data_IF_209039893020
#
_entry.id   IF_209039893020
#
_cell.length_a   1.000
_cell.length_b   1.000
_cell.length_c   1.000
_cell.angle_alpha   90.00
_cell.angle_beta   90.00
_cell.angle_gamma   90.00
#
_symmetry.space_group_name_H-M   'P 1'
#
loop_
_entity.id
_entity.type
_entity.pdbx_description
1 polymer ?
#
# COMPACT_ATOMS: atom_id res chain seq x y z
N UNK A 1 -7.05 -3.42 15.06
CA UNK A 1 -6.65 -4.45 13.64
C UNK A 1 -6.96 -6.02 14.24
N UNK A 2 -5.62 -6.07 14.67
CA UNK A 2 -5.32 -7.27 16.06
C UNK A 2 -6.94 -8.09 16.42
N UNK A 3 -7.77 -7.29 17.17
CA UNK A 3 -9.25 -7.68 17.47
C UNK A 3 -9.86 -8.36 16.11
N UNK A 4 -9.45 -7.84 15.45
CA UNK A 4 -10.57 -8.24 13.78
C UNK A 4 -10.32 -9.28 13.48
N UNK A 5 -8.25 -8.94 13.67
CA UNK A 5 -8.13 -10.50 13.06
C UNK A 5 -8.80 -11.83 14.10
N UNK A 6 -8.54 -11.41 15.87
CA UNK A 6 -9.02 -11.97 16.68
C UNK A 6 -10.63 -13.19 16.41
N UNK A 7 -11.24 -11.90 16.23
CA UNK A 7 -12.56 -12.24 16.13
C UNK A 7 -13.36 -12.56 14.62
N UNK A 8 -12.30 -12.80 13.30
CA UNK A 8 -12.28 -13.54 12.14
C UNK A 8 -12.00 -14.92 12.30
N UNK A 9 -10.82 -15.26 13.55
CA UNK A 9 -10.20 -16.45 13.50
C UNK A 9 -11.32 -17.43 14.81
N UNK A 10 -12.08 -16.90 15.50
CA UNK A 10 -13.07 -17.19 16.64
C UNK A 10 -14.88 -17.60 15.81
N UNK A 11 -15.24 -16.58 14.70
CA UNK A 11 -16.34 -16.45 14.37
C UNK A 11 -16.46 -16.87 13.05
N UNK A 12 -15.52 -17.06 12.42
CA UNK A 12 -15.45 -17.65 10.99
C UNK A 12 -13.96 -18.54 10.43
N UNK A 13 -13.93 -19.49 11.09
CA UNK A 13 -12.98 -20.21 11.27
C UNK A 13 -12.49 -21.16 9.90
N UNK A 14 -11.47 -21.64 9.32
CA UNK A 14 -11.38 -21.63 8.14
C UNK A 14 -12.12 -21.10 6.81
N UNK A 15 -12.45 -19.91 6.85
CA UNK A 15 -13.43 -18.87 5.77
C UNK A 15 -11.96 -17.91 5.52
N UNK A 16 -12.23 -17.61 3.71
CA UNK A 16 -11.22 -16.67 3.75
C UNK A 16 -12.15 -15.23 4.16
N UNK A 17 -11.13 -14.56 3.92
CA UNK A 17 -11.63 -13.04 4.53
C UNK A 17 -11.21 -11.64 3.70
N UNK A 18 -11.83 -11.06 2.69
CA UNK A 18 -11.69 -10.33 2.10
C UNK A 18 -11.73 -9.04 2.37
N UNK A 19 -11.06 -7.90 2.53
CA UNK A 19 -11.57 -6.39 2.17
C UNK A 19 -11.67 -6.27 1.11
N UNK A 20 -12.97 -5.83 0.38
CA UNK A 20 -13.57 -5.68 -0.39
C UNK A 20 -13.63 -4.59 -1.07
N UNK A 21 -13.54 -3.24 -0.34
CA UNK A 21 -13.50 -1.97 -1.14
C UNK A 21 -13.21 -1.16 0.58
N UNK A 22 -12.17 0.01 -0.48
CA UNK A 22 -11.47 0.82 0.68
C UNK A 22 -11.13 2.36 -0.35
N UNK A 23 -11.38 3.15 -0.25
CA UNK A 23 -10.44 4.79 -0.39
C UNK A 23 -10.70 6.03 0.66
N UNK A 24 -9.63 6.65 -0.34
CA UNK A 24 -9.14 7.62 0.59
C UNK A 24 -10.56 8.86 0.97
N UNK A 25 -11.51 8.82 0.43
CA UNK A 25 -12.35 10.00 1.00
C UNK A 25 -13.35 10.11 1.70
N UNK A 26 -13.33 11.37 2.24
CA UNK A 26 -14.38 12.03 3.36
C UNK A 26 -15.72 12.09 2.58
N UNK A 27 -16.14 11.49 3.38
CA UNK A 27 -17.17 11.19 3.07
C UNK A 27 -18.69 11.74 4.20
N UNK A 28 -17.83 11.78 5.07
CA UNK A 28 -18.99 12.09 6.43
C UNK A 28 -18.55 13.11 7.48
N UNK A 29 -17.35 13.46 7.44
CA UNK A 29 -16.32 14.72 8.19
C UNK A 29 -15.35 14.66 8.40
N UNK A 30 -14.58 15.83 8.51
CA UNK A 30 -13.06 16.07 8.66
C UNK A 30 -12.32 14.60 9.56
N UNK A 31 -13.20 14.21 10.58
CA UNK A 31 -12.80 12.81 11.12
C UNK A 31 -12.83 11.65 10.93
N UNK A 32 -13.70 11.20 9.72
CA UNK A 32 -14.27 9.56 9.07
C UNK A 32 -13.39 9.81 8.34
N UNK A 33 -11.51 9.17 8.58
CA UNK A 33 -10.74 8.65 7.45
C UNK A 33 -10.39 7.32 7.82
N UNK A 34 -10.92 6.39 6.84
CA UNK A 34 -10.82 4.97 6.99
C UNK A 34 -9.13 4.63 7.57
N UNK A 35 -8.26 5.20 6.84
CA UNK A 35 -6.56 5.36 6.78
C UNK A 35 -6.30 5.98 8.22
N UNK A 36 -6.87 7.02 9.21
CA UNK A 36 -6.48 7.88 10.22
C UNK A 36 -5.54 9.13 9.71
N UNK A 37 -5.94 9.30 7.66
CA UNK A 37 -5.93 10.50 7.29
C UNK A 37 -6.57 11.61 7.73
N UNK A 38 -5.13 12.81 8.26
CA UNK A 38 -5.80 13.71 9.03
C UNK A 38 -5.77 15.36 8.30
N UNK A 39 -6.86 16.41 8.14
CA UNK A 39 -6.55 17.19 7.70
C UNK A 39 -5.25 18.08 7.40
N UNK A 40 -4.20 18.08 7.97
CA UNK A 40 -3.05 18.25 7.92
C UNK A 40 -2.14 17.34 6.69
N UNK A 41 -2.24 15.76 6.71
CA UNK A 41 -2.44 15.26 5.73
C UNK A 41 -1.75 15.65 4.48
N UNK A 42 -0.79 15.54 3.67
CA UNK A 42 -0.38 16.21 2.70
C UNK A 42 -0.75 14.52 1.29
N UNK A 43 -0.53 14.80 0.47
CA UNK A 43 -0.55 13.33 -0.62
C UNK A 43 0.42 12.23 -0.19
N UNK A 44 1.14 12.87 -0.08
CA UNK A 44 2.25 11.56 0.47
C UNK A 44 2.39 10.78 1.60
N UNK A 45 1.91 11.73 3.08
CA UNK A 45 1.42 11.24 4.33
C UNK A 45 0.18 9.79 3.87
N UNK A 46 -1.06 10.54 3.19
CA UNK A 46 -2.05 9.87 2.67
C UNK A 46 -1.59 7.95 2.21
N UNK A 47 -0.96 8.66 1.26
CA UNK A 47 0.09 7.40 0.61
C UNK A 47 0.61 6.19 1.57
N UNK A 48 1.25 6.76 2.52
CA UNK A 48 2.09 5.91 3.56
C UNK A 48 0.79 5.53 4.85
N UNK A 49 -0.42 5.99 5.00
CA UNK A 49 -1.11 5.80 5.88
C UNK A 49 -2.05 4.48 5.05
N UNK A 50 -2.33 4.94 3.62
CA UNK A 50 -2.67 3.69 3.04
C UNK A 50 -1.85 2.76 2.91
N UNK A 51 -0.55 2.50 2.81
CA UNK A 51 0.43 1.72 2.74
C UNK A 51 0.26 1.00 4.03
N UNK A 52 0.33 0.97 4.84
CA UNK A 52 0.19 0.72 6.68
C UNK A 52 -1.21 0.50 6.75
N UNK A 53 -2.38 0.81 5.88
CA UNK A 53 -3.87 0.28 6.65
C UNK A 53 -3.82 -1.26 5.60
N UNK A 54 -3.25 -0.83 4.29
CA UNK A 54 -3.22 -2.14 3.33
C UNK A 54 -2.27 -2.94 4.17
N UNK A 55 -1.05 -3.22 4.57
CA UNK A 55 -0.06 -3.84 5.84
C UNK A 55 -1.30 -4.28 7.03
N UNK A 56 -1.57 -3.34 7.90
CA UNK A 56 -3.01 -3.88 8.37
C UNK A 56 -3.72 -4.74 8.12
N UNK A 57 -4.44 -4.68 7.33
CA UNK A 57 -5.42 -5.48 6.14
C UNK A 57 -5.33 -6.75 6.43
N UNK A 58 -3.75 -6.88 5.60
CA UNK A 58 -3.40 -8.31 4.90
C UNK A 58 -2.43 -9.50 6.42
N UNK A 59 -2.58 -8.59 7.11
CA UNK A 59 -1.57 -8.84 8.47
C UNK A 59 -2.23 -9.00 9.78
N UNK A 60 -2.86 -7.99 10.37
CA UNK A 60 -3.28 -8.03 11.19
C UNK A 60 -4.81 -8.80 11.57
N UNK A 61 -5.29 -8.19 10.23
CA UNK A 61 -7.04 -8.90 10.48
C UNK A 61 -6.70 -10.21 9.37
N UNK A 62 -5.80 -10.26 8.75
CA UNK A 62 -5.37 -11.65 8.19
C UNK A 62 -6.42 -11.78 6.89
N UNK A 63 -6.50 -10.32 6.17
CA UNK A 63 -7.74 -10.98 5.01
C UNK A 63 -6.54 -11.84 3.91
N UNK A 64 -7.18 -12.31 3.21
CA UNK A 64 -6.67 -12.82 1.88
C UNK A 64 -6.42 -11.63 0.51
N UNK A 65 -7.53 -10.69 0.78
CA UNK A 65 -7.81 -9.86 -0.59
C UNK A 65 -7.36 -8.52 -0.34
N UNK A 66 -6.94 -7.36 -0.78
CA UNK A 66 -7.28 -6.19 -0.44
C UNK A 66 -7.59 -5.41 -1.66
N UNK A 67 -9.02 -4.99 -1.76
CA UNK A 67 -9.42 -4.06 -2.85
C UNK A 67 -9.80 -2.23 -2.84
N UNK A 68 -8.62 -1.66 -3.35
CA UNK A 68 -9.19 -0.15 -3.53
C UNK A 68 -9.95 -0.19 -4.13
N UNK A 69 -11.27 0.87 -4.13
CA UNK A 69 -12.40 1.11 -4.47
C UNK A 69 -12.21 2.00 -6.33
N UNK A 70 -11.66 2.78 -5.93
CA UNK A 70 -10.97 3.83 -7.57
C UNK A 70 -10.04 3.63 -7.96
N UNK A 71 -9.93 2.88 -9.03
CA UNK A 71 -8.37 2.42 -9.79
C UNK A 71 -8.18 4.15 -10.50
N UNK A 72 -9.02 4.15 -11.14
CA UNK A 72 -9.18 5.56 -12.21
C UNK A 72 -10.12 6.20 -11.90
N UNK A 73 -9.88 7.66 -11.58
CA UNK A 73 -10.86 8.75 -11.27
C UNK A 73 -10.61 9.94 -12.01
N UNK A 74 -11.70 10.44 -12.54
CA UNK A 74 -11.30 11.69 -12.76
C UNK A 74 -11.00 13.28 -11.98
N UNK A 75 -10.33 13.68 -11.97
CA UNK A 75 -9.64 14.94 -11.35
C UNK A 75 -11.22 15.80 -11.17
N UNK A 76 -11.41 16.88 -10.25
CA UNK A 76 -12.34 17.73 -10.13
C UNK A 76 -12.60 18.51 -10.98
N UNK A 77 -13.54 18.89 -11.95
CA UNK A 77 -13.66 19.91 -12.72
C UNK A 77 -13.31 21.58 -12.25
N UNK A 78 -12.79 21.83 -13.09
CA UNK A 78 -12.24 23.30 -13.02
C UNK A 78 -12.74 23.91 -12.34
N UNK A 79 -13.98 23.99 -12.98
CA UNK A 79 -15.08 25.29 -12.21
C UNK A 79 -15.50 25.04 -10.67
N UNK A 80 -14.82 23.83 -10.22
CA UNK A 80 -14.92 23.45 -8.73
C UNK A 80 -14.04 23.88 -7.95
N UNK A 81 -14.18 24.62 -7.23
CA UNK A 81 -13.48 26.16 -6.18
C UNK A 81 -13.45 25.33 -4.97
N UNK A 82 -14.04 24.18 -3.99
CA UNK A 82 -13.95 23.96 -2.76
C UNK A 82 -13.12 23.04 -2.52
N UNK A 83 -11.93 23.56 -1.81
CA UNK A 83 -10.85 22.24 -2.16
C UNK A 83 -10.91 21.07 -1.37
N UNK A 84 -12.14 20.71 -0.84
CA UNK A 84 -12.31 19.39 0.27
C UNK A 84 -12.91 18.16 -0.75
N UNK A 85 -13.65 19.35 -1.77
CA UNK A 85 -13.80 18.09 -3.21
C UNK A 85 -13.10 18.28 -4.13
N UNK A 86 -12.25 19.19 -4.56
CA UNK A 86 -11.05 18.76 -5.05
C UNK A 86 -10.09 17.68 -5.00
N UNK A 87 -9.98 17.53 -3.19
CA UNK A 87 -9.07 16.76 -2.59
C UNK A 87 -9.99 15.58 -3.03
N UNK A 88 -10.83 15.50 -2.68
CA UNK A 88 -11.79 13.96 -2.66
C UNK A 88 -11.42 13.34 -3.91
N UNK A 89 -11.75 14.07 -4.66
CA UNK A 89 -11.46 13.26 -5.94
C UNK A 89 -10.08 13.16 -6.58
N UNK A 90 -8.89 13.65 -5.73
CA UNK A 90 -7.46 13.16 -6.20
C UNK A 90 -7.47 11.72 -4.97
N UNK A 91 -8.18 11.65 -3.87
CA UNK A 91 -8.18 10.93 -2.53
C UNK A 91 -8.71 9.46 -3.00
N UNK A 92 -9.70 9.70 -4.12
CA UNK A 92 -10.66 7.91 -4.39
C UNK A 92 -9.94 7.76 -5.06
N UNK A 93 -8.97 8.03 -6.48
CA UNK A 93 -8.11 7.62 -7.61
C UNK A 93 -6.68 7.06 -6.96
N UNK A 94 -6.40 6.00 -7.63
CA UNK A 94 -5.27 5.47 -7.84
C UNK A 94 -4.83 6.01 -8.97
N UNK A 95 -5.13 6.05 -10.52
CA UNK A 95 -4.70 6.93 -11.53
C UNK A 95 -5.76 7.86 -11.62
N UNK A 96 -5.29 9.02 -12.03
CA UNK A 96 -6.16 10.66 -12.18
C UNK A 96 -5.96 10.82 -13.74
N UNK A 97 -7.14 10.91 -13.87
CA UNK A 97 -7.61 11.67 -15.31
C UNK A 97 -7.89 12.64 -15.73
N UNK A 98 -8.14 13.42 -16.86
CA UNK A 98 -9.03 14.58 -17.22
C UNK A 98 -9.57 14.19 -17.08
N UNK A 99 -10.85 15.47 -16.72
CA UNK A 99 -12.59 15.31 -16.44
C UNK A 99 -12.80 14.98 -17.36
N UNK A 100 -12.94 16.06 -18.71
CA UNK A 100 -13.05 15.68 -20.13
C UNK A 100 -12.57 15.30 -20.76
N UNK A 101 -13.11 14.15 -21.81
CA UNK A 101 -12.94 13.10 -22.54
C UNK A 101 -12.03 14.37 -23.95
N UNK A 102 -10.80 13.68 -24.05
CA UNK A 102 -10.21 14.40 -25.32
C UNK A 102 -11.14 14.34 -26.60
N UNK A 103 -10.64 14.93 -27.41
CA UNK A 103 -11.11 14.88 -29.18
C UNK A 103 -11.60 13.76 -29.65
N UNK A 104 -10.82 12.34 -28.97
CA UNK A 104 -10.83 10.67 -29.27
C UNK A 104 -12.07 10.23 -28.71
N UNK A 105 -12.76 10.93 -27.95
CA UNK A 105 -13.52 10.65 -26.90
C UNK A 105 -13.24 10.12 -25.84
N UNK A 106 -11.85 10.21 -25.22
CA UNK A 106 -10.74 9.34 -24.10
C UNK A 106 -10.04 10.02 -23.19
N UNK A 107 -10.51 10.15 -22.15
CA UNK A 107 -9.42 10.97 -20.91
C UNK A 107 -8.22 10.90 -20.96
N UNK A 108 -7.41 12.23 -20.94
CA UNK A 108 -5.68 11.99 -20.80
C UNK A 108 -5.52 11.49 -19.32
N UNK A 109 -4.91 10.47 -19.48
CA UNK A 109 -3.74 10.32 -18.48
C UNK A 109 -2.89 11.60 -17.85
N UNK A 110 -3.31 11.58 -16.27
CA UNK A 110 -2.77 12.98 -15.72
C UNK A 110 -1.73 12.45 -14.41
N UNK A 111 -2.19 11.27 -14.00
CA UNK A 111 -0.88 10.56 -12.83
C UNK A 111 -1.40 9.51 -12.56
N UNK A 112 -0.38 9.08 -11.82
CA UNK A 112 -0.51 7.94 -11.38
C UNK A 112 0.21 8.50 -9.45
N UNK A 113 -1.12 8.35 -8.80
CA UNK A 113 -0.57 8.62 -7.55
C UNK A 113 0.33 8.16 -6.68
N UNK A 114 1.19 8.63 -5.25
CA UNK A 114 2.23 7.94 -4.74
C UNK A 114 0.93 6.96 -3.95
N UNK A 115 -0.36 6.96 -3.55
CA UNK A 115 -0.80 5.44 -3.50
C UNK A 115 -1.26 4.64 -4.32
N UNK A 116 -1.08 4.81 -5.53
CA UNK A 116 -0.54 3.91 -6.45
C UNK A 116 0.40 2.83 -6.73
N UNK A 117 1.78 4.04 -6.46
CA UNK A 117 3.04 2.80 -6.14
C UNK A 117 3.26 2.45 -4.72
N UNK A 118 2.64 2.92 -3.97
CA UNK A 118 2.65 2.14 -2.59
C UNK A 118 1.57 0.67 -2.16
N UNK A 119 0.91 0.75 -3.16
CA UNK A 119 0.13 -0.42 -3.53
C UNK A 119 0.51 -1.05 -4.37
N UNK A 120 1.15 -0.90 -5.30
CA UNK A 120 1.75 -1.57 -6.10
C UNK A 120 2.66 -2.39 -6.05
N UNK A 121 3.78 -2.11 -4.62
CA UNK A 121 4.71 -3.00 -4.11
C UNK A 121 3.84 -4.00 -3.28
N UNK A 122 2.33 -4.03 -3.26
CA UNK A 122 1.79 -5.17 -2.93
C UNK A 122 1.22 -6.26 -4.40
N UNK A 123 0.40 -5.30 -5.00
CA UNK A 123 -0.20 -6.13 -6.12
C UNK A 123 1.06 -6.50 -7.23
N UNK A 124 2.39 -6.27 -7.27
CA UNK A 124 3.24 -6.51 -8.30
C UNK A 124 3.45 -7.63 -7.64
N UNK A 125 4.09 -7.97 -6.49
CA UNK A 125 5.05 -8.67 -5.64
C UNK A 125 4.25 -10.09 -5.26
N UNK A 126 3.06 -9.58 -4.62
CA UNK A 126 2.02 -10.94 -4.14
C UNK A 126 0.96 -11.48 -5.22
N UNK A 127 1.89 -12.66 -5.65
CA UNK A 127 0.59 -13.19 -6.84
C UNK A 127 -0.56 -14.37 -6.33
N UNK A 128 -1.61 -14.53 -6.93
CA UNK A 128 -2.02 -15.68 -6.36
C UNK A 128 -1.57 -16.69 -5.61
N UNK A 129 -1.89 -17.39 -4.28
CA UNK A 129 -1.46 -18.90 -4.15
C UNK A 129 -0.47 -18.26 -3.35
N UNK A 130 0.37 -16.88 -2.82
CA UNK A 130 1.68 -16.33 -2.16
C UNK A 130 0.69 -16.69 -1.08
N UNK A 131 1.60 -17.58 0.05
CA UNK A 131 1.16 -17.30 1.12
C UNK A 131 2.25 -16.69 2.25
N UNK A 132 1.32 -15.64 3.06
CA UNK A 132 2.14 -14.89 4.48
C UNK A 132 2.79 -15.72 5.43
N UNK A 133 4.13 -15.51 5.56
CA UNK A 133 4.75 -16.35 6.26
C UNK A 133 5.15 -15.29 7.94
N UNK A 134 5.34 -15.99 9.20
CA UNK A 134 5.80 -15.01 10.35
C UNK A 134 7.22 -14.48 9.78
N UNK A 135 7.30 -13.13 10.31
CA UNK A 135 8.48 -12.28 9.91
C UNK A 135 8.58 -11.28 11.77
N UNK A 136 9.53 -11.31 11.94
CA UNK A 136 9.72 -10.27 13.30
C UNK A 136 10.42 -8.89 12.57
N UNK A 137 9.86 -8.00 13.32
CA UNK A 137 9.91 -6.47 12.87
C UNK A 137 10.22 -5.73 13.68
N UNK A 138 11.23 -4.53 14.71
CA UNK A 138 11.66 -3.88 15.39
C UNK A 138 10.45 -2.97 15.06
N UNK A 139 9.91 -1.89 16.01
CA UNK A 139 9.42 -0.78 16.04
C UNK A 139 10.06 0.23 15.39
N UNK A 140 9.57 1.04 14.75
CA UNK A 140 8.51 1.18 14.14
C UNK A 140 8.26 0.55 12.71
N UNK A 141 9.17 -0.29 12.19
CA UNK A 141 8.69 -1.01 10.86
C UNK A 141 8.12 -1.57 11.17
N UNK A 142 6.78 -1.70 9.83
CA UNK A 142 5.90 -2.45 9.21
C UNK A 142 6.31 -3.80 8.91
N UNK A 143 6.81 -4.71 8.76
CA UNK A 143 7.25 -5.89 8.05
C UNK A 143 6.84 -6.78 7.83
N UNK A 144 5.75 -7.74 6.31
CA UNK A 144 5.39 -8.53 6.18
C UNK A 144 6.20 -9.40 5.16
N UNK A 145 6.25 -10.75 5.27
CA UNK A 145 6.75 -11.88 4.56
C UNK A 145 5.85 -12.67 3.94
N UNK A 146 6.63 -13.40 2.76
CA UNK A 146 5.48 -14.01 2.03
C UNK A 146 6.41 -15.17 1.15
N UNK A 147 5.80 -16.30 1.42
CA UNK A 147 6.22 -17.02 0.10
C UNK A 147 5.52 -17.63 -0.87
N UNK A 148 6.41 -17.52 -2.23
CA UNK A 148 5.67 -17.95 -3.58
C UNK A 148 4.96 -19.29 -3.38
N UNK A 149 4.31 -19.33 -3.79
CA UNK A 149 3.56 -21.18 -4.54
C UNK A 149 4.77 -21.95 -4.50
N UNK A 150 5.75 -21.67 -5.83
CA UNK A 150 6.87 -22.72 -5.91
C UNK A 150 7.47 -23.07 -4.63
N UNK A 151 7.71 -22.09 -3.79
CA UNK A 151 8.65 -22.41 -1.97
C UNK A 151 9.55 -21.90 -2.06
N UNK A 152 10.39 -21.67 -3.55
CA UNK A 152 11.88 -21.28 -3.68
C UNK A 152 11.94 -19.66 -3.43
N UNK A 153 11.32 -18.69 -4.08
CA UNK A 153 10.92 -17.44 -3.78
C UNK A 153 10.03 -17.09 -2.47
N UNK A 154 10.26 -16.02 -2.48
CA UNK A 154 9.77 -14.96 -1.28
C UNK A 154 9.73 -13.60 -1.06
N UNK A 155 8.72 -13.08 -0.69
CA UNK A 155 8.57 -11.02 -0.66
C UNK A 155 8.78 -10.84 1.02
N UNK A 156 9.42 -9.68 1.17
CA UNK A 156 9.66 -9.14 2.32
C UNK A 156 8.85 -7.94 1.47
N UNK A 157 7.75 -7.05 2.40
CA UNK A 157 7.60 -5.95 2.53
C UNK A 157 7.76 -5.31 3.28
N UNK A 158 8.45 -4.21 3.64
CA UNK A 158 8.58 -3.16 4.83
C UNK A 158 8.57 -1.87 4.58
N UNK A 159 7.81 -1.19 5.17
CA UNK A 159 7.41 0.10 5.62
C UNK A 159 7.73 0.87 6.93
N UNK A 160 8.43 2.07 6.35
CA UNK A 160 8.84 2.93 7.69
C UNK A 160 8.06 3.77 7.28
N UNK A 161 7.50 4.04 8.83
CA UNK A 161 6.42 4.97 8.44
C UNK A 161 6.73 6.28 9.39
N UNK A 162 8.08 6.02 9.89
CA UNK A 162 8.87 7.29 10.98
C UNK A 162 9.44 7.89 10.30
N UNK A 163 9.97 9.07 10.71
CA UNK A 163 10.55 10.62 10.63
C UNK A 163 12.07 10.42 10.27
N UNK A 164 12.66 8.98 10.58
CA UNK A 164 14.03 8.46 10.63
C UNK A 164 14.32 7.72 9.53
N UNK A 165 15.60 7.47 9.26
CA UNK A 165 16.51 6.38 8.14
C UNK A 165 16.33 5.13 9.16
N UNK A 166 16.19 3.89 8.34
CA UNK A 166 15.86 2.77 9.04
C UNK A 166 17.04 2.18 8.32
N UNK A 167 17.99 1.28 9.09
CA UNK A 167 18.89 0.38 8.53
C UNK A 167 17.99 -1.21 8.47
N UNK A 168 18.59 -1.64 6.64
CA UNK A 168 17.31 -2.75 6.81
C UNK A 168 18.73 -4.10 6.96
N UNK A 169 18.76 -5.08 8.26
CA UNK A 169 19.35 -5.95 8.08
C UNK A 169 18.12 -7.02 7.73
N UNK A 170 18.21 -7.80 6.92
CA UNK A 170 17.17 -9.24 6.94
C UNK A 170 17.57 -10.47 6.77
N UNK A 171 17.38 -11.23 7.99
CA UNK A 171 18.00 -12.99 8.45
C UNK A 171 16.74 -13.59 7.64
N UNK A 172 17.19 -13.77 6.57
CA UNK A 172 16.28 -15.05 5.08
C UNK A 172 16.58 -16.37 6.03
N UNK A 173 15.33 -17.20 5.82
CA UNK A 173 15.53 -18.19 5.96
C UNK A 173 16.94 -19.34 5.22
N UNK A 174 17.37 -20.95 5.36
CA UNK A 174 17.87 -21.23 4.78
C UNK A 174 19.12 -20.50 3.78
N UNK A 175 20.04 -19.74 4.06
CA UNK A 175 20.75 -18.58 3.61
C UNK A 175 20.35 -18.05 2.29
N UNK A 176 18.98 -17.70 2.68
CA UNK A 176 18.85 -17.01 0.97
C UNK A 176 19.15 -15.45 0.83
N UNK A 177 19.01 -15.52 -0.15
CA UNK A 177 19.52 -14.41 -0.98
C UNK A 177 18.53 -13.22 -1.57
N UNK A 178 18.56 -11.57 -1.09
CA UNK A 178 17.54 -10.53 -1.96
C UNK A 178 17.93 -10.64 -3.13
N UNK A 179 17.62 -11.10 -4.19
CA UNK A 179 17.35 -10.47 -5.68
C UNK A 179 17.32 -9.80 -6.32
N UNK A 180 16.42 -8.79 -5.79
CA UNK A 180 15.96 -7.46 -6.15
C UNK A 180 15.12 -6.33 -5.06
N UNK A 181 15.61 -5.69 -4.96
CA UNK A 181 14.43 -4.73 -4.19
C UNK A 181 13.83 -3.04 -5.06
N UNK A 182 12.28 -2.98 -4.40
CA UNK A 182 11.86 -1.73 -5.13
C UNK A 182 11.49 -1.39 -3.85
N UNK A 183 11.65 0.28 -4.42
CA UNK A 183 11.25 1.53 -3.73
C UNK A 183 10.28 2.44 -4.29
N UNK A 184 9.28 2.75 -2.78
CA UNK A 184 8.22 3.72 -3.51
C UNK A 184 8.88 4.97 -2.02
N UNK A 185 8.81 6.27 -2.35
CA UNK A 185 9.28 7.04 -1.03
C UNK A 185 8.86 8.89 -2.22
N UNK A 186 9.17 9.42 -1.59
CA UNK A 186 8.96 10.67 -2.06
C UNK A 186 9.83 11.08 -3.45
N UNK A 187 10.57 10.27 -3.52
CA UNK A 187 11.15 10.72 -4.94
C UNK A 187 11.20 9.54 -5.55
N UNK A 188 11.05 8.22 -5.34
CA UNK A 188 10.63 6.73 -6.10
C UNK A 188 9.18 6.72 -6.49
N UNK A 189 8.78 6.13 -7.63
CA UNK A 189 7.80 5.30 -7.76
C UNK A 189 8.12 4.01 -8.13
N UNK A 190 7.78 3.32 -6.96
CA UNK A 190 8.19 1.63 -6.97
C UNK A 190 9.27 1.31 -7.71
N UNK A 191 10.24 2.15 -7.69
CA UNK A 191 11.93 1.94 -9.06
C UNK A 191 12.91 1.00 -7.86
N UNK A 192 13.87 0.21 -8.78
CA UNK A 192 14.82 -0.59 -8.55
C UNK A 192 15.86 0.28 -7.50
N UNK A 193 16.40 -0.25 -6.84
CA UNK A 193 17.23 0.02 -5.43
C UNK A 193 17.96 -1.14 -4.60
N UNK A 194 19.15 -0.95 -4.46
CA UNK A 194 20.07 -1.45 -3.85
C UNK A 194 19.31 -2.36 -2.50
N UNK A 195 19.15 -3.52 -2.44
CA UNK A 195 18.53 -4.20 -1.20
C UNK A 195 18.87 -3.71 0.23
N UNK A 196 20.50 -3.82 -0.21
CA UNK A 196 20.89 -3.37 1.64
C UNK A 196 21.00 -2.06 1.67
N UNK A 197 20.60 -0.84 1.12
CA UNK A 197 20.70 0.68 1.06
C UNK A 197 19.52 0.84 2.44
N UNK A 198 19.98 1.37 3.27
CA UNK A 198 19.15 2.10 4.49
C UNK A 198 17.81 2.72 3.75
N UNK A 199 16.67 2.55 4.63
CA UNK A 199 14.89 2.57 4.20
C UNK A 199 15.21 3.97 4.27
N UNK A 200 14.67 4.98 3.60
CA UNK A 200 14.04 6.27 3.93
C UNK A 200 13.19 6.30 4.96
N UNK A 201 13.04 7.56 5.03
CA UNK A 201 11.66 7.82 6.11
C UNK A 201 10.52 7.96 5.43
N UNK A 202 9.21 7.54 5.60
CA UNK A 202 8.01 7.53 4.87
C UNK A 202 8.15 6.91 4.22
N UNK A 203 8.72 5.43 3.63
CA UNK A 203 8.67 5.08 2.66
C UNK A 203 8.40 3.21 2.53
N UNK A 204 8.51 2.34 1.46
CA UNK A 204 7.87 1.42 1.89
C UNK A 204 8.74 0.61 0.56
N UNK A 205 9.62 -0.64 1.41
CA UNK A 205 10.40 -1.44 0.13
C UNK A 205 9.97 -2.80 -0.03
N UNK A 206 9.90 -3.32 -1.08
CA UNK A 206 9.55 -4.96 -1.42
C UNK A 206 10.83 -5.36 -1.93
N UNK A 207 11.59 -6.48 -1.11
CA UNK A 207 12.24 -7.18 -1.43
C UNK A 207 11.95 -8.36 -2.04
N UNK A 208 12.59 -9.17 -3.25
CA UNK A 208 12.74 -10.35 -3.44
C UNK A 208 13.42 -11.32 -3.41
N UNK A 209 13.70 -12.49 -2.71
CA UNK A 209 14.12 -13.04 -2.29
C UNK A 209 14.31 -14.59 -2.60
N UNK A 210 15.03 -15.50 -2.63
CA UNK A 210 15.71 -16.86 -3.20
C UNK A 210 15.83 -17.99 -2.28
N UNK A 211 15.42 -18.93 -2.22
CA UNK A 211 16.33 -19.59 -1.27
C UNK A 211 17.91 -20.05 -2.44
#
# INVERSE_FOLDING_TARGET
>A
SREIGKIRRKEFPNKGFWMTETTGAQWNNDLWHTYGWTPQANEFDKAILAAQYAHMTLVDAGANVFMWWGLIYSLAPDRETNPKVREKHRDEGLVLVDEQPGAYGRQKLIERTKKFFVLKQFANFLTPGTQRIAIGSPDPLLVSAYRKRNGKEGVVIAINPSNQVIGLNLNLPDNGKVKSAFQTDRQLNCEAVKANSPLPPKSIRTLVYSK
#
